data_IF_532482487064
#
_entry.id   IF_532482487064
#
_cell.length_a   1.000
_cell.length_b   1.000
_cell.length_c   1.000
_cell.angle_alpha   90.00
_cell.angle_beta   90.00
_cell.angle_gamma   90.00
#
_symmetry.space_group_name_H-M   'P 1'
#
loop_
_entity.id
_entity.type
_entity.pdbx_description
1 polymer ?
#
# COMPACT_ATOMS: atom_id res chain seq x y z
N UNK A 1 -3.35 -19.64 3.29
CA UNK A 1 -4.12 -18.29 3.49
C UNK A 1 -4.94 -17.94 2.55
N UNK A 2 -5.72 -17.35 2.49
CA UNK A 2 -7.16 -16.83 1.57
C UNK A 2 -6.83 -15.55 0.69
N UNK A 3 -6.12 -14.88 1.40
CA UNK A 3 -5.06 -13.88 0.42
C UNK A 3 -4.57 -14.89 -1.15
N UNK A 4 -3.69 -15.28 -0.62
CA UNK A 4 -2.49 -16.48 -1.52
C UNK A 4 -3.61 -16.87 -2.60
N UNK A 5 -4.70 -17.62 -2.41
CA UNK A 5 -5.34 -18.01 -2.70
C UNK A 5 -6.47 -17.34 -4.31
N UNK A 6 -6.55 -16.00 -3.46
CA UNK A 6 -7.25 -15.16 -4.80
C UNK A 6 -6.24 -14.54 -5.49
N UNK A 7 -5.16 -14.36 -4.73
CA UNK A 7 -3.65 -13.78 -5.80
C UNK A 7 -3.43 -14.60 -6.83
N UNK A 8 -3.52 -16.50 -6.68
CA UNK A 8 -3.00 -17.35 -7.74
C UNK A 8 -4.00 -17.63 -8.56
N UNK A 9 -5.63 -17.62 -8.01
CA UNK A 9 -6.58 -17.73 -9.10
C UNK A 9 -6.55 -16.66 -9.84
N UNK A 10 -6.72 -15.26 -9.81
CA UNK A 10 -6.37 -14.04 -10.59
C UNK A 10 -5.30 -14.32 -11.51
N UNK A 11 -4.75 -14.58 -11.14
CA UNK A 11 -2.84 -14.54 -12.01
C UNK A 11 -3.32 -15.48 -12.73
N UNK A 12 -3.60 -17.08 -12.55
CA UNK A 12 -3.93 -17.79 -13.59
C UNK A 12 -5.19 -17.28 -14.82
N UNK A 13 -6.09 -16.29 -14.58
CA UNK A 13 -6.90 -15.97 -15.05
C UNK A 13 -7.89 -16.53 -15.50
N UNK A 14 -8.50 -17.46 -13.72
CA UNK A 14 -9.52 -18.07 -13.94
C UNK A 14 -10.87 -16.92 -13.53
N UNK A 15 -10.40 -15.62 -12.98
CA UNK A 15 -11.48 -14.80 -12.65
C UNK A 15 -11.52 -13.89 -14.36
N UNK A 16 -12.51 -13.92 -14.42
CA UNK A 16 -13.04 -12.92 -15.84
C UNK A 16 -12.71 -11.52 -15.80
N UNK A 17 -11.78 -11.17 -16.93
CA UNK A 17 -10.95 -9.74 -16.56
C UNK A 17 -12.22 -8.86 -16.14
N UNK A 18 -13.26 -9.04 -16.80
CA UNK A 18 -14.74 -7.97 -16.15
C UNK A 18 -14.70 -7.71 -14.94
N UNK A 19 -14.60 -8.95 -14.18
CA UNK A 19 -14.48 -8.59 -12.63
C UNK A 19 -13.53 -8.03 -12.02
N UNK A 20 -12.35 -8.53 -12.34
CA UNK A 20 -11.27 -7.72 -12.05
C UNK A 20 -10.67 -6.69 -12.30
N UNK A 21 -11.81 -6.15 -13.15
CA UNK A 21 -11.42 -4.33 -13.73
C UNK A 21 -12.54 -4.03 -13.34
N UNK A 22 -13.62 -4.22 -12.67
CA UNK A 22 -14.70 -3.55 -12.04
C UNK A 22 -14.67 -2.61 -11.48
N UNK A 23 -15.14 -1.19 -11.28
CA UNK A 23 -14.56 -0.19 -10.59
C UNK A 23 -15.14 -0.38 -8.79
N UNK A 24 -15.76 -1.31 -8.85
CA UNK A 24 -15.59 -1.77 -7.65
C UNK A 24 -14.40 -1.98 -6.65
N UNK A 25 -13.73 -3.35 -7.67
CA UNK A 25 -12.38 -3.79 -6.82
C UNK A 25 -11.66 -2.66 -6.91
N UNK A 26 -11.83 -1.53 -7.51
CA UNK A 26 -10.61 -0.46 -7.35
C UNK A 26 -11.30 0.52 -6.45
N UNK A 27 -12.27 0.24 -6.32
CA UNK A 27 -12.94 1.30 -4.68
C UNK A 27 -12.72 0.34 -3.81
N UNK A 28 -12.61 -0.37 -3.54
CA UNK A 28 -12.52 -1.62 -2.46
C UNK A 28 -10.82 -1.45 -2.05
N UNK A 29 -10.48 -1.87 -3.45
CA UNK A 29 -8.52 -1.90 -3.15
C UNK A 29 -8.30 -0.47 -2.67
N UNK A 30 -8.52 0.46 -2.59
CA UNK A 30 -8.59 1.33 -1.58
C UNK A 30 -8.56 1.34 0.03
N UNK A 31 -9.46 0.69 0.34
CA UNK A 31 -9.33 0.17 2.05
C UNK A 31 -7.81 -0.50 2.06
N UNK A 32 -6.89 -0.35 1.38
CA UNK A 32 -5.41 -0.32 1.77
C UNK A 32 -4.94 0.95 2.45
N UNK A 33 -5.66 1.91 2.60
CA UNK A 33 -5.82 3.25 3.19
C UNK A 33 -6.10 2.79 4.67
N UNK A 34 -6.99 2.40 4.80
CA UNK A 34 -7.39 1.57 6.21
C UNK A 34 -6.27 1.02 6.77
N UNK A 35 -5.00 1.00 7.07
CA UNK A 35 -3.55 0.81 8.05
C UNK A 35 -3.48 0.45 9.33
N UNK A 36 -3.09 -0.46 9.85
CA UNK A 36 -3.37 -0.69 11.29
C UNK A 36 -2.86 0.91 11.86
N UNK A 37 -2.60 2.07 11.08
CA UNK A 37 -2.17 3.00 12.06
C UNK A 37 -3.25 4.33 11.70
N UNK A 38 -4.46 4.01 10.68
CA UNK A 38 -5.62 4.36 10.83
C UNK A 38 -6.86 3.66 12.25
N UNK A 39 -6.26 2.60 12.28
CA UNK A 39 -7.28 1.70 13.19
C UNK A 39 -6.83 2.18 14.75
N UNK A 40 -5.36 1.84 14.98
CA UNK A 40 -4.99 2.01 16.19
C UNK A 40 -4.09 3.76 15.98
N UNK A 41 -3.17 4.50 15.69
CA UNK A 41 -2.50 5.33 15.87
C UNK A 41 -4.23 7.02 15.50
N UNK A 42 -5.33 6.55 14.72
CA UNK A 42 -6.16 7.37 14.68
C UNK A 42 -6.65 7.72 15.49
N UNK A 43 -6.51 6.45 16.84
CA UNK A 43 -7.60 6.61 18.12
C UNK A 43 -6.71 7.26 19.15
N UNK A 44 -5.24 6.49 19.16
CA UNK A 44 -3.90 7.56 20.10
C UNK A 44 -4.15 8.76 19.72
N UNK A 45 -4.16 9.08 18.76
CA UNK A 45 -3.57 10.51 18.38
C UNK A 45 -4.92 11.38 18.56
N UNK A 46 -5.84 10.81 18.79
CA UNK A 46 -7.29 11.64 18.79
C UNK A 46 -7.34 11.74 20.61
N UNK A 47 -6.68 10.55 21.08
CA UNK A 47 -6.89 10.95 22.71
C UNK A 47 -5.97 11.56 23.11
N UNK A 48 -4.45 12.13 22.58
CA UNK A 48 -3.84 12.76 22.83
C UNK A 48 -3.51 14.87 22.29
N UNK A 49 -4.31 14.32 21.26
CA UNK A 49 -4.44 15.94 20.71
C UNK A 49 -5.68 16.64 20.34
N UNK A 50 -6.80 15.74 21.49
CA UNK A 50 -8.46 16.17 21.14
C UNK A 50 -8.60 16.88 19.96
N UNK A 51 -9.50 17.81 20.00
CA UNK A 51 -9.64 18.64 18.99
C UNK A 51 -8.46 18.57 17.48
N UNK A 52 -7.51 18.51 17.89
CA UNK A 52 -6.55 18.82 16.59
C UNK A 52 -6.21 17.96 16.27
N UNK A 53 -6.33 16.41 16.33
CA UNK A 53 -6.54 15.38 15.64
C UNK A 53 -7.29 15.97 14.19
N UNK A 54 -8.68 16.56 14.37
CA UNK A 54 -9.36 17.11 12.87
C UNK A 54 -8.68 17.55 12.48
N UNK A 55 -7.97 18.21 12.24
CA UNK A 55 -6.92 19.13 11.44
C UNK A 55 -6.21 18.61 10.14
N UNK A 56 -6.05 16.82 10.91
CA UNK A 56 -5.48 15.94 9.91
C UNK A 56 -6.39 15.10 8.83
N UNK A 57 -8.15 15.10 9.64
CA UNK A 57 -8.97 14.25 8.94
C UNK A 57 -9.43 15.72 7.78
N UNK A 58 -9.70 16.65 8.26
CA UNK A 58 -9.97 17.62 6.94
C UNK A 58 -8.60 17.70 5.38
N UNK A 59 -7.75 17.76 6.64
CA UNK A 59 -6.45 17.60 5.41
C UNK A 59 -6.37 16.56 4.39
N UNK A 60 -6.87 15.09 4.54
CA UNK A 60 -6.73 14.57 3.66
C UNK A 60 -8.19 14.16 3.04
N UNK A 61 -9.42 15.07 3.78
CA UNK A 61 -9.72 15.03 3.06
C UNK A 61 -10.14 16.01 2.41
N UNK A 62 -9.25 17.09 2.00
CA UNK A 62 -9.06 18.32 0.88
C UNK A 62 -8.04 17.98 0.21
N UNK A 63 -7.55 17.02 0.28
CA UNK A 63 -6.52 16.40 -0.50
C UNK A 63 -7.19 15.37 -1.28
N UNK A 64 -7.73 14.50 -1.20
CA UNK A 64 -9.03 13.94 -1.80
C UNK A 64 -9.93 14.34 -2.80
N UNK A 65 -10.66 15.60 -2.25
CA UNK A 65 -11.20 16.44 -2.85
C UNK A 65 -10.70 17.93 -3.84
N UNK A 66 -9.18 17.70 -3.98
CA UNK A 66 -8.26 18.45 -4.72
C UNK A 66 -7.87 17.37 -5.68
N UNK A 67 -7.97 16.11 -5.10
CA UNK A 67 -7.42 15.39 -6.22
C UNK A 67 -7.59 15.34 -7.73
N UNK A 68 -9.02 15.79 -8.44
CA UNK A 68 -8.47 15.77 -9.69
C UNK A 68 -7.96 16.80 -10.16
N UNK A 69 -7.91 17.81 -9.92
CA UNK A 69 -7.57 19.35 -10.06
C UNK A 69 -5.44 18.88 -9.91
N UNK A 70 -5.33 18.09 -9.01
CA UNK A 70 -3.68 18.11 -8.99
C UNK A 70 -3.25 16.84 -9.37
N UNK A 71 -3.66 15.99 -9.42
CA UNK A 71 -3.56 13.98 -9.99
C UNK A 71 -3.51 14.12 -11.04
N UNK A 72 -4.86 14.75 -11.92
CA UNK A 72 -5.41 14.33 -13.59
C UNK A 72 -4.23 15.06 -14.68
N UNK A 73 -3.66 16.11 -14.20
CA UNK A 73 -2.52 16.58 -15.05
C UNK A 73 -1.06 15.60 -14.44
N UNK A 74 -0.56 15.26 -13.43
CA UNK A 74 0.30 14.21 -12.92
C UNK A 74 -0.28 12.90 -14.03
N UNK A 75 -1.04 12.37 -13.94
CA UNK A 75 -1.24 10.74 -14.42
C UNK A 75 -1.69 10.98 -15.56
N UNK A 76 -1.90 12.47 -16.51
CA UNK A 76 -1.52 12.44 -18.21
C UNK A 76 0.10 12.74 -18.65
N UNK A 77 0.69 13.26 -17.39
CA UNK A 77 2.39 13.21 -17.79
C UNK A 77 3.09 11.79 -17.35
N UNK A 78 2.30 10.81 -16.57
CA UNK A 78 2.99 9.63 -16.23
C UNK A 78 2.75 9.24 -17.50
N UNK A 79 1.32 9.07 -18.12
CA UNK A 79 0.95 8.18 -19.15
C UNK A 79 1.86 7.93 -20.19
N UNK A 80 1.98 9.63 -20.36
CA UNK A 80 2.33 10.23 -22.04
C UNK A 80 4.05 9.62 -21.92
N UNK A 81 4.96 9.84 -20.31
CA UNK A 81 6.18 9.50 -20.31
C UNK A 81 6.21 8.12 -19.57
N UNK A 82 5.39 7.43 -19.93
CA UNK A 82 5.10 5.70 -19.26
C UNK A 82 6.47 6.02 -17.75
N UNK A 83 6.24 6.84 -17.16
CA UNK A 83 6.94 6.93 -15.66
C UNK A 83 6.27 6.32 -14.37
N UNK A 84 7.30 4.99 -13.92
CA UNK A 84 6.55 3.99 -13.57
C UNK A 84 6.61 4.41 -12.00
N UNK A 85 7.29 4.92 -11.30
CA UNK A 85 7.50 5.34 -9.87
C UNK A 85 8.07 7.14 -9.60
N UNK A 86 7.36 7.40 -8.56
CA UNK A 86 7.67 8.58 -7.96
C UNK A 86 9.20 8.93 -8.50
N UNK A 87 10.25 8.13 -7.99
CA UNK A 87 12.00 8.56 -8.26
C UNK A 87 11.39 8.84 -9.96
N UNK A 88 11.34 8.09 -10.82
CA UNK A 88 11.17 8.02 -11.96
C UNK A 88 11.14 9.78 -12.54
N UNK A 89 9.39 10.09 -12.16
CA UNK A 89 8.75 11.34 -12.20
C UNK A 89 9.49 12.48 -11.57
N UNK A 90 10.69 12.68 -10.50
CA UNK A 90 11.07 13.70 -10.34
C UNK A 90 12.57 13.34 -11.13
N UNK A 91 13.19 12.23 -10.76
CA UNK A 91 14.10 12.02 -11.91
C UNK A 91 14.15 12.51 -13.74
N UNK A 92 12.90 12.78 -13.94
CA UNK A 92 12.50 13.19 -15.50
C UNK A 92 12.29 14.39 -15.18
N UNK A 93 11.44 14.98 -14.25
CA UNK A 93 11.46 16.76 -13.88
C UNK A 93 12.74 17.28 -14.22
N UNK A 94 13.72 16.81 -13.47
CA UNK A 94 14.85 17.60 -12.72
C UNK A 94 16.06 17.18 -13.73
N UNK A 95 15.64 16.24 -14.89
CA UNK A 95 16.71 15.65 -15.51
C UNK A 95 18.19 15.12 -14.94
N UNK A 96 17.92 14.38 -14.20
CA UNK A 96 19.07 13.91 -12.98
C UNK A 96 18.63 12.57 -12.83
N UNK A 97 19.30 11.49 -13.15
CA UNK A 97 19.12 9.98 -12.71
C UNK A 97 19.65 9.86 -10.46
N UNK A 98 20.67 11.15 -10.49
CA UNK A 98 21.16 11.08 -9.17
C UNK A 98 19.60 11.64 -8.32
N UNK A 99 18.82 12.44 -8.83
CA UNK A 99 17.46 12.65 -8.17
C UNK A 99 16.74 11.15 -7.98
N UNK A 100 16.21 10.10 -8.65
CA UNK A 100 15.58 9.35 -9.04
C UNK A 100 16.27 8.40 -7.49
N UNK A 101 17.71 8.79 -7.67
CA UNK A 101 18.43 7.31 -6.63
C UNK A 101 18.10 7.97 -5.11
N UNK A 102 18.50 9.08 -5.12
CA UNK A 102 18.18 9.77 -3.56
C UNK A 102 16.81 9.89 -3.30
N UNK A 103 15.83 10.08 -4.16
CA UNK A 103 14.40 9.92 -4.14
C UNK A 103 13.78 8.58 -3.59
N UNK A 104 14.37 7.35 -4.25
CA UNK A 104 14.38 6.21 -3.72
C UNK A 104 15.18 5.70 -2.29
N UNK A 105 16.24 6.22 -1.73
CA UNK A 105 16.44 6.24 -0.51
C UNK A 105 15.87 6.75 0.47
N UNK A 106 15.43 7.83 -0.14
CA UNK A 106 14.44 8.57 1.12
C UNK A 106 12.90 8.08 1.32
N UNK A 107 12.88 7.45 0.02
CA UNK A 107 11.10 6.64 0.53
C UNK A 107 11.68 5.53 1.26
N UNK A 108 12.76 4.74 0.48
CA UNK A 108 12.95 3.18 1.62
C UNK A 108 12.98 3.51 2.86
N UNK A 109 14.14 4.52 3.88
CA UNK A 109 14.20 5.09 4.74
C UNK A 109 12.57 5.24 5.21
N UNK A 110 12.14 6.27 4.46
CA UNK A 110 10.76 6.74 5.04
C UNK A 110 9.72 5.97 5.53
N UNK A 111 9.33 4.77 5.03
CA UNK A 111 8.50 3.69 4.44
C UNK A 111 8.99 2.29 5.94
N UNK A 112 10.33 2.31 6.10
CA UNK A 112 11.08 1.84 7.08
C UNK A 112 10.05 1.53 8.36
N UNK A 113 10.08 2.61 8.83
CA UNK A 113 9.42 2.78 10.35
C UNK A 113 7.85 2.53 10.04
N UNK A 114 7.40 2.66 8.70
CA UNK A 114 5.76 2.67 9.44
C UNK A 114 5.44 1.14 8.70
N UNK A 115 6.58 0.21 8.15
CA UNK A 115 6.49 -1.04 8.04
C UNK A 115 6.58 -1.73 9.52
N UNK A 116 7.22 -1.41 10.21
CA UNK A 116 7.62 -1.62 11.66
C UNK A 116 6.79 -1.52 12.49
N UNK A 117 5.78 -0.40 12.41
CA UNK A 117 4.70 -0.54 13.21
C UNK A 117 3.63 -1.47 12.67
N UNK A 118 3.28 -1.87 11.50
CA UNK A 118 2.13 -2.38 11.44
C UNK A 118 2.64 -4.11 11.41
N UNK A 119 3.87 -4.47 11.67
CA UNK A 119 4.81 -5.66 12.47
C UNK A 119 4.46 -5.55 13.66
N UNK A 120 4.61 -4.34 14.26
CA UNK A 120 4.30 -4.68 15.54
C UNK A 120 3.41 -4.61 16.15
N UNK A 121 1.88 -3.91 15.55
CA UNK A 121 0.61 -3.73 15.81
C UNK A 121 -0.01 -5.36 15.14
N UNK A 122 0.49 -5.79 14.39
CA UNK A 122 -0.22 -7.18 14.40
C UNK A 122 0.45 -8.35 15.46
N UNK A 123 1.79 -8.32 15.82
CA UNK A 123 1.94 -9.07 16.96
C UNK A 123 1.42 -8.77 18.26
N UNK A 124 1.32 -6.99 18.72
CA UNK A 124 1.02 -6.50 19.95
C UNK A 124 -0.95 -7.31 20.04
N UNK A 125 -1.30 -7.81 18.76
CA UNK A 125 -3.00 -7.81 18.34
C UNK A 125 -3.38 -9.80 18.73
N UNK A 126 -2.37 -10.09 17.98
CA UNK A 126 -1.85 -11.77 18.48
C UNK A 126 -1.15 -12.02 19.59
N UNK A 127 -0.72 -11.45 20.48
CA UNK A 127 -0.41 -11.59 21.77
C UNK A 127 -1.79 -11.61 22.76
N UNK A 128 -2.58 -10.37 22.41
CA UNK A 128 -3.79 -10.06 23.41
C UNK A 128 -5.23 -11.40 23.48
N UNK A 129 -4.77 -12.04 21.60
CA UNK A 129 -5.45 -13.50 21.20
C UNK A 129 -4.98 -14.75 21.69
N UNK A 130 -3.83 -14.81 21.53
CA UNK A 130 -3.28 -16.12 21.95
C UNK A 130 -1.74 -15.68 23.04
N UNK A 131 -2.20 -16.09 24.36
CA UNK A 131 -1.11 -15.58 25.12
C UNK A 131 0.16 -16.27 25.66
N UNK A 132 -0.04 -18.07 24.88
CA UNK A 132 0.56 -19.11 24.55
C UNK A 132 1.86 -19.24 23.79
N UNK A 133 1.83 -17.74 22.80
CA UNK A 133 2.75 -17.46 21.70
C UNK A 133 3.87 -16.61 22.59
N UNK A 134 4.92 -16.79 21.48
CA UNK A 134 5.84 -15.74 22.12
C UNK A 134 6.09 -14.61 21.32
N UNK A 135 5.52 -12.94 21.79
CA UNK A 135 5.44 -12.35 20.74
C UNK A 135 6.56 -12.26 19.61
N UNK A 136 7.92 -12.46 19.57
CA UNK A 136 9.12 -12.47 18.61
C UNK A 136 8.86 -13.40 17.85
N UNK A 137 8.25 -14.97 18.20
CA UNK A 137 7.85 -15.46 16.89
C UNK A 137 6.85 -15.22 15.67
N UNK A 138 5.66 -14.53 16.55
CA UNK A 138 4.72 -14.30 15.91
C UNK A 138 5.26 -13.06 15.04
N UNK A 139 5.83 -12.14 15.35
CA UNK A 139 6.50 -11.61 14.70
C UNK A 139 7.45 -11.53 13.06
N UNK A 140 8.13 -12.57 13.39
CA UNK A 140 9.08 -12.90 12.56
C UNK A 140 8.05 -13.87 11.33
N UNK A 141 7.03 -14.26 12.25
CA UNK A 141 6.14 -15.83 11.13
C UNK A 141 5.40 -14.92 10.33
N UNK A 142 4.97 -13.60 10.53
CA UNK A 142 4.05 -12.16 9.90
C UNK A 142 4.98 -11.95 8.90
N UNK A 143 6.35 -11.40 9.23
CA UNK A 143 7.44 -10.97 8.34
C UNK A 143 7.68 -11.84 7.58
N UNK A 144 7.90 -13.13 7.76
CA UNK A 144 8.41 -14.02 6.40
C UNK A 144 7.07 -14.12 5.74
N UNK A 145 5.81 -14.26 6.04
CA UNK A 145 4.51 -14.70 5.27
C UNK A 145 4.08 -13.47 4.54
N UNK A 146 4.33 -12.12 4.73
CA UNK A 146 4.42 -10.78 3.87
C UNK A 146 5.43 -10.99 3.06
N UNK A 147 6.99 -11.35 3.57
CA UNK A 147 7.86 -11.38 2.31
C UNK A 147 7.51 -12.07 1.48
N UNK A 148 7.24 -13.54 1.55
CA UNK A 148 6.58 -14.53 0.88
C UNK A 148 5.93 -13.95 -0.23
N UNK A 149 4.68 -13.33 0.61
CA UNK A 149 3.59 -13.23 -0.30
C UNK A 149 4.20 -12.00 -1.45
N UNK A 150 4.82 -11.01 -0.96
CA UNK A 150 5.71 -9.75 -1.68
C UNK A 150 6.70 -10.20 -2.94
N UNK A 151 7.33 -11.34 -2.51
CA UNK A 151 8.43 -11.81 -3.64
C UNK A 151 7.35 -12.33 -4.68
N UNK A 152 6.05 -13.30 -4.37
CA UNK A 152 5.64 -14.27 -5.15
C UNK A 152 4.43 -13.44 -6.17
N UNK A 153 3.88 -12.27 -5.38
CA UNK A 153 2.87 -11.41 -6.19
C UNK A 153 3.28 -10.08 -6.61
N UNK A 154 4.65 -9.51 -6.10
CA UNK A 154 4.86 -8.09 -5.72
C UNK A 154 5.08 -7.39 -6.98
N UNK A 155 6.13 -7.76 -7.56
CA UNK A 155 7.00 -6.86 -8.52
C UNK A 155 6.94 -7.94 -9.81
N UNK A 156 6.32 -8.80 -10.32
CA UNK A 156 6.73 -9.01 -11.29
C UNK A 156 6.03 -8.85 -12.71
N UNK A 157 7.43 -8.23 -12.88
CA UNK A 157 7.59 -7.06 -14.38
C UNK A 157 7.36 -7.97 -15.23
N UNK A 158 6.09 -8.59 -15.98
CA UNK A 158 5.65 -9.42 -17.13
C UNK A 158 5.72 -8.23 -18.39
N UNK A 159 6.41 -8.23 -19.62
CA UNK A 159 6.49 -7.20 -20.58
C UNK A 159 5.36 -7.63 -20.93
N UNK A 160 3.93 -6.33 -20.90
CA UNK A 160 3.05 -6.59 -21.56
C UNK A 160 1.44 -6.44 -20.51
N UNK A 161 1.62 -6.52 -19.00
CA UNK A 161 0.76 -6.83 -18.13
C UNK A 161 1.08 -5.76 -17.46
N UNK A 162 0.47 -4.51 -17.51
CA UNK A 162 1.01 -3.72 -16.50
C UNK A 162 -0.28 -3.08 -15.43
N UNK A 163 -1.10 -4.47 -15.14
CA UNK A 163 -1.87 -4.41 -13.85
C UNK A 163 -1.55 -5.25 -13.10
N UNK A 164 -1.08 -5.25 -12.13
CA UNK A 164 -1.14 -6.26 -11.01
C UNK A 164 -2.51 -6.78 -10.34
N UNK A 165 -3.13 -7.14 -11.34
CA UNK A 165 -4.54 -7.40 -10.94
C UNK A 165 -4.77 -8.87 -9.78
N UNK A 166 -3.94 -9.44 -9.85
CA UNK A 166 -3.69 -10.37 -8.20
C UNK A 166 -3.27 -9.53 -6.97
N UNK A 167 -3.02 -9.31 -6.94
CA UNK A 167 -2.73 -8.16 -5.86
C UNK A 167 -3.76 -7.17 -5.48
N UNK A 168 -4.17 -6.16 -6.87
CA UNK A 168 -5.52 -5.22 -6.63
C UNK A 168 -6.62 -6.83 -5.51
N UNK A 169 -7.04 -7.40 -6.73
CA UNK A 169 -8.49 -8.44 -5.68
C UNK A 169 -7.82 -9.11 -4.70
N UNK A 170 -6.47 -9.34 -4.06
CA UNK A 170 -6.30 -10.29 -2.76
C UNK A 170 -6.42 -8.98 -1.77
N UNK A 171 -6.14 -7.35 -2.79
CA UNK A 171 -6.27 -6.32 -1.55
C UNK A 171 -8.05 -5.98 -1.44
N UNK A 172 -8.91 -6.13 -2.45
CA UNK A 172 -10.37 -5.94 -2.04
C UNK A 172 -10.95 -6.92 -1.58
N UNK A 173 -10.43 -7.85 -0.86
CA UNK A 173 -11.50 -9.27 0.00
C UNK A 173 -10.67 -9.08 0.97
#
# INVERSE_FOLDING_TARGET
SLLFGIAYITERGWIPQRVVRHPIVYVLSLGVFASIWAYYGVVGSAQREGYGYLANSIGISLAFMLSPLLLRPLLELTRTYQLSSLADLLAFRYRSPWVGTVTTLVILVGVTPLIALQIRAVADTADILSPAASHGSIAVGFCVLITLFAILFGTSRRPGRTQHDGLMMAIAF
#
